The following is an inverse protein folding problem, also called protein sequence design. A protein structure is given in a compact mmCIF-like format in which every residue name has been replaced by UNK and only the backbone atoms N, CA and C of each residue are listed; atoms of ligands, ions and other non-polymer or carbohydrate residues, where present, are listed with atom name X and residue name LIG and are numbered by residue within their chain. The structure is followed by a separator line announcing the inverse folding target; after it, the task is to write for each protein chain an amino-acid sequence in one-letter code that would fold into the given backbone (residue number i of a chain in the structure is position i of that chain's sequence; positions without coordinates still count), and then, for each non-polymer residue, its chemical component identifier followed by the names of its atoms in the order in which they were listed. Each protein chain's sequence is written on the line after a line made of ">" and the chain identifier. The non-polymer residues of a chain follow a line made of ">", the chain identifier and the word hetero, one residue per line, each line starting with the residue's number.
data_IF_629315280772
#
_entry.id   IF_629315280772
#
_cell.length_a   1.000
_cell.length_b   1.000
_cell.length_c   1.000
_cell.angle_alpha   90.00
_cell.angle_beta   90.00
_cell.angle_gamma   90.00
#
_symmetry.space_group_name_H-M   'P 1'
#
loop_
_entity.id
_entity.type
_entity.pdbx_description
1 polymer ?
#
# COMPACT_ATOMS: atom_id res chain seq x y z
N UNK A 1 -20.12 -8.05 1.13
CA UNK A 1 -18.82 -6.72 0.15
C UNK A 1 -17.06 -6.55 0.20
N UNK A 2 -16.11 -7.09 -0.63
CA UNK A 2 -15.22 -7.23 -1.04
C UNK A 2 -14.71 -6.26 -0.19
N UNK A 3 -13.83 -6.50 0.22
CA UNK A 3 -12.89 -5.21 1.09
C UNK A 3 -11.99 -4.40 -0.49
N UNK A 4 -12.31 -3.20 -0.10
CA UNK A 4 -11.60 -1.75 -1.39
C UNK A 4 -10.09 -1.66 -1.10
N UNK A 5 -9.44 -1.94 -1.91
CA UNK A 5 -8.00 -1.90 -1.64
C UNK A 5 -7.54 -0.57 -2.94
N UNK A 6 -6.45 0.12 -2.60
CA UNK A 6 -5.67 0.79 -3.45
C UNK A 6 -4.37 0.97 -3.64
N UNK A 7 -4.11 0.70 -4.92
CA UNK A 7 -2.83 0.16 -5.25
C UNK A 7 -1.91 1.44 -5.57
N UNK A 8 -0.96 1.67 -4.90
CA UNK A 8 0.03 2.62 -5.39
C UNK A 8 1.80 2.31 -5.31
N UNK A 9 1.62 1.94 -6.51
CA UNK A 9 2.98 2.15 -7.22
C UNK A 9 3.22 2.66 -8.40
N UNK A 10 4.89 3.34 -8.85
CA UNK A 10 5.16 3.85 -9.95
C UNK A 10 5.31 3.06 -11.01
N UNK A 11 5.20 1.70 -10.43
CA UNK A 11 5.54 0.92 -12.08
C UNK A 11 4.37 0.26 -12.21
N UNK A 12 3.84 0.07 -13.94
CA UNK A 12 2.73 -0.55 -14.30
C UNK A 12 2.68 -2.05 -14.02
N UNK A 13 3.62 -2.48 -14.35
CA UNK A 13 3.87 -4.08 -14.04
C UNK A 13 3.93 -4.64 -12.27
N UNK A 14 4.12 -3.56 -11.52
CA UNK A 14 4.23 -4.05 -10.48
C UNK A 14 2.36 -4.00 -9.77
N UNK A 15 1.74 -2.98 -10.62
CA UNK A 15 0.32 -2.54 -10.17
C UNK A 15 -0.31 -4.10 -10.70
N UNK A 16 0.08 -4.13 -11.67
CA UNK A 16 -1.05 -5.40 -12.31
C UNK A 16 -0.47 -6.72 -11.53
N UNK A 17 0.35 -7.09 -11.28
CA UNK A 17 0.92 -8.03 -10.55
C UNK A 17 0.41 -8.11 -9.36
N UNK A 18 0.10 -7.21 -8.68
CA UNK A 18 -0.97 -6.76 -7.41
C UNK A 18 -2.09 -6.91 -7.66
N UNK A 19 -2.42 -6.71 -8.90
CA UNK A 19 -4.02 -6.46 -9.70
C UNK A 19 -4.41 -8.27 -9.54
N UNK A 20 -3.53 -8.72 -9.69
CA UNK A 20 -3.62 -10.28 -10.86
C UNK A 20 -4.12 -11.38 -9.04
N UNK A 21 -3.14 -10.83 -8.22
CA UNK A 21 -2.79 -11.75 -6.84
C UNK A 21 -4.62 -11.14 -5.69
N UNK A 22 -4.69 -10.28 -6.24
CA UNK A 22 -5.98 -9.47 -5.58
C UNK A 22 -7.23 -9.65 -5.93
N UNK A 23 -7.80 -9.41 -7.21
CA UNK A 23 -8.82 -8.77 -7.81
C UNK A 23 -10.05 -10.02 -7.67
N UNK A 24 -9.62 -11.28 -7.24
CA UNK A 24 -10.61 -12.43 -6.80
C UNK A 24 -11.21 -11.97 -5.82
N UNK A 25 -10.37 -11.44 -4.81
CA UNK A 25 -11.34 -11.63 -2.96
C UNK A 25 -11.33 -9.95 -2.73
N UNK A 26 -11.00 -8.77 -3.54
CA UNK A 26 -10.91 -7.43 -3.26
C UNK A 26 -11.63 -6.82 -4.40
N UNK A 27 -11.70 -5.48 -4.19
CA UNK A 27 -12.06 -4.68 -4.96
C UNK A 27 -10.88 -3.84 -5.54
N UNK A 28 -10.66 -3.52 -6.58
CA UNK A 28 -9.34 -2.75 -6.61
C UNK A 28 -10.39 -1.22 -7.38
N UNK A 29 -9.95 0.02 -6.27
CA UNK A 29 -10.69 1.44 -6.33
C UNK A 29 -9.94 2.07 -6.91
N UNK A 30 -8.66 1.94 -7.02
CA UNK A 30 -7.57 2.93 -7.98
C UNK A 30 -6.42 2.66 -7.75
N UNK A 31 -5.48 3.23 -8.80
CA UNK A 31 -4.13 2.83 -8.85
C UNK A 31 -3.73 4.14 -8.70
N UNK A 32 -2.39 4.34 -7.98
CA UNK A 32 -1.59 5.65 -7.88
C UNK A 32 -0.30 5.69 -8.31
N UNK A 33 0.61 6.42 -8.84
CA UNK A 33 2.41 6.25 -9.55
C UNK A 33 3.16 7.35 -8.34
N UNK A 34 2.53 7.94 -7.55
CA UNK A 34 3.07 8.53 -6.05
C UNK A 34 2.37 8.81 -5.56
N UNK A 35 3.01 9.47 -4.32
CA UNK A 35 2.42 9.85 -3.02
C UNK A 35 1.60 10.87 -3.15
N UNK A 36 1.43 11.66 -4.51
CA UNK A 36 0.88 12.89 -4.05
C UNK A 36 -1.02 12.32 -4.41
N UNK A 37 -1.00 11.94 -5.54
CA UNK A 37 -1.89 10.89 -6.15
C UNK A 37 -2.63 9.53 -5.17
N UNK A 38 -1.80 8.99 -4.45
CA UNK A 38 -2.16 8.06 -3.19
C UNK A 38 -2.69 8.76 -2.18
N UNK A 39 -2.63 9.97 -1.29
CA UNK A 39 -3.60 10.56 -0.45
C UNK A 39 -4.83 11.14 -1.40
N UNK A 40 -4.76 11.62 -2.44
CA UNK A 40 -5.69 12.26 -3.15
C UNK A 40 -7.13 11.01 -3.61
N UNK A 41 -6.73 10.02 -4.24
CA UNK A 41 -7.08 8.49 -4.27
C UNK A 41 -7.64 8.07 -2.89
N UNK A 42 -6.98 8.22 -1.69
CA UNK A 42 -7.10 8.17 -0.47
C UNK A 42 -8.27 8.30 0.06
N UNK A 43 -8.62 9.56 0.16
CA UNK A 43 -9.52 10.48 0.25
C UNK A 43 -10.72 10.76 -0.17
N UNK A 44 -10.46 10.44 -1.79
CA UNK A 44 -11.76 10.30 -3.04
C UNK A 44 -12.51 8.81 -2.22
N UNK A 45 -11.67 7.85 -2.38
CA UNK A 45 -12.49 6.53 -2.00
C UNK A 45 -12.49 5.68 -1.08
N UNK A 46 -11.54 6.28 0.18
CA UNK A 46 -11.29 5.82 1.56
C UNK A 46 -11.64 4.53 2.01
N UNK A 47 -10.68 3.55 0.92
CA UNK A 47 -10.41 2.36 0.77
C UNK A 47 -9.92 1.52 2.41
N UNK A 48 -10.58 0.23 2.51
CA UNK A 48 -10.17 -0.48 3.50
C UNK A 48 -8.67 -0.76 3.61
N UNK A 49 -7.62 -0.38 2.17
CA UNK A 49 -6.57 -0.99 2.59
C UNK A 49 -5.61 -0.25 1.40
N UNK A 50 -4.28 0.04 1.97
CA UNK A 50 -3.45 0.84 0.67
C UNK A 50 -2.13 -0.40 0.54
N UNK A 51 -1.93 -0.42 -0.49
CA UNK A 51 -0.48 -1.15 -0.37
C UNK A 51 -0.11 -0.14 -1.21
N UNK A 52 1.43 0.29 -0.69
CA UNK A 52 1.75 1.19 -0.95
C UNK A 52 3.27 0.87 -1.07
N UNK A 53 3.82 1.53 -2.29
CA UNK A 53 5.50 1.10 -2.09
C UNK A 53 6.12 2.23 -2.06
N UNK A 54 7.34 2.09 -1.07
CA UNK A 54 8.11 3.12 -0.68
C UNK A 54 8.45 4.16 -1.37
N UNK A 55 9.48 3.42 -2.73
CA UNK A 55 10.17 4.62 -3.55
C UNK A 55 9.66 5.17 -4.57
N UNK A 56 9.29 5.93 -4.97
CA UNK A 56 8.06 6.08 -5.46
C UNK A 56 9.02 7.96 -6.49
N UNK A 57 8.26 8.35 -7.14
CA UNK A 57 8.75 9.64 -7.47
C UNK A 57 8.02 11.13 -7.03
N UNK A 58 8.14 12.21 -7.11
CA UNK A 58 7.22 13.30 -6.71
C UNK A 58 7.35 13.21 -4.76
N UNK A 59 6.54 12.34 -4.28
CA UNK A 59 6.05 12.33 -3.14
C UNK A 59 6.48 10.51 -2.63
N UNK A 60 7.16 9.80 -1.77
CA UNK A 60 7.50 8.48 -1.55
C UNK A 60 6.29 7.98 -0.94
N UNK A 61 6.51 6.89 -0.48
CA UNK A 61 5.30 6.34 0.41
C UNK A 61 5.29 6.43 1.90
N UNK A 62 6.62 6.61 2.10
CA UNK A 62 6.32 6.91 3.89
C UNK A 62 5.65 8.06 3.65
N UNK A 63 6.02 9.30 3.14
CA UNK A 63 5.24 10.82 3.38
C UNK A 63 3.95 10.33 3.25
N UNK A 64 3.68 10.29 2.09
CA UNK A 64 1.87 9.81 1.50
C UNK A 64 1.59 9.11 3.08
N UNK A 65 1.64 7.83 3.59
CA UNK A 65 1.84 6.74 4.67
C UNK A 65 1.56 7.87 6.16
N UNK A 66 2.70 8.79 6.27
CA UNK A 66 2.33 9.57 7.02
C UNK A 66 1.15 10.70 6.90
N UNK A 67 0.94 11.11 6.13
CA UNK A 67 -0.15 11.88 5.70
C UNK A 67 -1.75 11.38 5.57
N UNK A 68 -1.37 9.91 4.94
CA UNK A 68 -2.95 9.63 4.93
C UNK A 68 -3.04 9.39 6.57
N UNK A 69 -2.03 8.77 7.68
CA UNK A 69 -2.25 8.44 8.70
C UNK A 69 -2.98 9.45 9.90
N UNK A 70 -2.05 10.35 9.28
CA UNK A 70 -2.30 11.68 10.12
C UNK A 70 -3.73 12.11 10.21
N UNK A 71 -4.34 11.85 8.86
CA UNK A 71 -5.55 12.50 8.62
C UNK A 71 -6.51 11.66 9.16
N UNK A 72 -6.51 9.99 8.92
CA UNK A 72 -7.28 9.13 9.21
C UNK A 72 -6.53 7.90 10.02
N UNK A 73 -6.70 7.87 11.35
CA UNK A 73 -5.39 7.15 12.32
C UNK A 73 -6.16 5.49 12.14
N UNK A 74 -7.43 5.23 11.64
CA UNK A 74 -7.41 3.79 11.47
C UNK A 74 -7.60 3.14 9.74
N UNK A 75 -6.45 3.73 9.19
CA UNK A 75 -6.19 3.61 7.74
C UNK A 75 -5.23 2.41 8.08
N UNK A 76 -5.76 1.04 6.41
CA UNK A 76 -4.60 0.38 6.57
C UNK A 76 -4.02 0.32 6.00
N UNK A 77 -1.96 0.43 6.25
CA UNK A 77 -1.10 0.73 4.86
C UNK A 77 -0.13 -0.38 4.94
N UNK A 78 -0.09 -1.46 4.00
CA UNK A 78 0.89 -2.48 4.05
C UNK A 78 1.90 -1.76 2.64
N UNK A 79 3.40 -2.00 3.71
CA UNK A 79 4.27 -1.42 2.82
C UNK A 79 4.58 -2.49 1.95
N UNK A 80 5.25 -2.30 0.66
CA UNK A 80 5.90 -2.52 -0.53
C UNK A 80 7.16 -2.73 -0.91
N UNK A 81 8.28 -3.13 -0.13
CA UNK A 81 9.24 -3.28 -0.12
C UNK A 81 10.34 -4.14 -0.73
N UNK A 82 11.47 -3.19 -1.26
CA UNK A 82 12.71 -4.32 -1.96
C UNK A 82 13.62 -4.43 -0.88
N UNK A 83 14.53 -5.75 -0.92
CA UNK A 83 15.54 -6.17 -0.54
C UNK A 83 16.75 -5.03 -0.28
N UNK A 84 17.25 -4.57 0.90
CA UNK A 84 18.33 -3.18 1.66
C UNK A 84 17.48 -2.36 1.74
N UNK A 85 15.71 -1.91 1.92
CA UNK A 85 15.48 -1.34 2.01
C UNK A 85 15.19 -1.44 4.05
N UNK A 86 15.66 -1.96 4.59
CA UNK A 86 15.72 -2.19 6.20
C UNK A 86 14.94 -0.73 6.71
N UNK A 87 16.00 0.39 6.39
CA UNK A 87 16.20 1.56 7.49
C UNK A 87 14.85 2.03 7.04
N UNK A 88 14.47 2.22 6.02
CA UNK A 88 13.16 3.08 5.15
C UNK A 88 12.17 2.43 5.70
N UNK A 89 12.10 0.82 6.41
CA UNK A 89 11.31 0.26 6.91
C UNK A 89 10.88 0.74 8.39
N UNK A 90 12.12 1.01 9.11
CA UNK A 90 11.61 1.49 10.40
C UNK A 90 10.93 3.24 10.23
N UNK A 91 11.48 3.98 9.46
CA UNK A 91 10.57 5.44 8.99
C UNK A 91 9.14 5.11 8.56
N UNK A 92 8.64 3.75 7.76
CA UNK A 92 7.33 3.65 7.48
C UNK A 92 6.91 3.01 8.42
N UNK A 93 7.16 2.65 9.47
CA UNK A 93 6.22 1.92 10.84
C UNK A 93 6.20 3.38 11.67
N UNK A 94 6.91 4.35 11.99
CA UNK A 94 7.09 5.68 12.51
C UNK A 94 5.44 6.62 12.14
N UNK A 95 5.94 6.10 10.69
CA UNK A 95 4.77 7.14 9.57
C UNK A 95 3.49 6.30 10.13
N UNK A 96 2.98 5.44 10.58
CA UNK A 96 1.85 4.46 10.91
C UNK A 96 1.33 3.28 9.71
N UNK A 97 2.15 3.26 9.31
CA UNK A 97 2.35 1.82 8.35
C UNK A 97 2.01 0.42 9.35
N UNK A 98 0.94 -0.54 8.88
CA UNK A 98 1.08 -1.62 9.60
C UNK A 98 1.21 -2.68 9.32
N UNK A 99 1.81 -2.63 8.17
CA UNK A 99 2.53 -4.58 7.87
C UNK A 99 3.34 -4.33 6.64
N UNK A 100 4.18 -4.86 6.06
CA UNK A 100 5.12 -5.14 4.85
C UNK A 100 4.78 -6.29 4.16
N UNK A 101 5.61 -6.21 3.24
CA UNK A 101 5.33 -7.30 1.76
C UNK A 101 7.01 -7.02 1.43
N UNK A 102 7.72 -8.20 0.63
CA UNK A 102 9.17 -7.70 0.04
C UNK A 102 8.87 -8.13 -0.89
N UNK A 103 9.35 -7.58 -2.07
CA UNK A 103 9.43 -7.43 -3.80
C UNK A 103 10.35 -8.37 -3.90
N UNK A 104 10.33 -9.92 -4.76
CA UNK A 104 8.85 -9.99 -5.43
C UNK A 104 8.29 -10.19 -4.72
N UNK A 105 6.71 -10.08 -5.17
CA UNK A 105 5.38 -10.61 -4.47
C UNK A 105 5.09 -12.10 -4.53
N UNK A 106 4.55 -12.45 -3.79
CA UNK A 106 4.26 -13.94 -3.97
C UNK A 106 2.92 -13.83 -3.48
N UNK A 107 2.12 -14.26 -3.79
CA UNK A 107 0.23 -14.27 -3.51
C UNK A 107 0.16 -14.92 -2.21
N UNK A 108 0.96 -16.12 -1.94
CA UNK A 108 0.75 -16.38 -0.35
C UNK A 108 1.10 -15.19 1.16
N UNK A 109 2.64 -14.96 0.30
CA UNK A 109 2.89 -13.68 1.14
C UNK A 109 1.77 -12.36 1.42
N UNK A 110 1.43 -12.08 0.15
CA UNK A 110 0.80 -10.84 0.29
C UNK A 110 -1.13 -10.88 1.20
N UNK A 111 -1.31 -12.21 0.65
CA UNK A 111 -2.40 -12.35 1.30
C UNK A 111 -2.51 -12.87 2.80
N UNK A 112 -1.56 -13.31 3.41
CA UNK A 112 -1.17 -13.46 4.91
C UNK A 112 -0.76 -12.02 5.66
N UNK A 113 -0.02 -11.26 5.06
CA UNK A 113 0.03 -10.10 5.27
C UNK A 113 -1.42 -9.14 5.21
N UNK A 114 -1.99 -9.23 4.56
CA UNK A 114 -3.67 -8.34 4.73
C UNK A 114 -4.40 -8.97 5.58
N UNK A 115 -4.06 -10.59 5.56
CA UNK A 115 -4.84 -11.20 6.90
C UNK A 115 -4.43 -10.59 8.60
N UNK A 116 -3.29 -10.30 8.10
CA UNK A 116 -2.45 -9.60 9.48
C UNK A 116 -3.16 -8.49 9.89
N UNK A 117 -3.17 -7.43 9.22
CA UNK A 117 -4.09 -6.05 9.12
C UNK A 117 -5.59 -5.96 9.08
N UNK A 118 -5.99 -6.75 8.24
CA UNK A 118 -7.51 -6.18 8.54
C UNK A 118 -7.96 -7.45 8.92
N UNK A 119 -7.64 -8.37 9.31
CA UNK A 119 -8.90 -9.51 10.06
C UNK A 119 -9.28 -9.41 11.07
#
# INVERSE_FOLDING_TARGET
>A
MPPQVLLVDDSDFMRNLLREILEENFEIVGEAENGVEAVELYREHDPDLVMMDIVMPIRDGIEATSEITGSDPDANVIMCTSVGQEEKMKNAVKAGADGYITKPFQKPNVLEAIDDVVA
#
